data_IF_130669872351
#
_entry.id   IF_130669872351
#
_cell.length_a   1.000
_cell.length_b   1.000
_cell.length_c   1.000
_cell.angle_alpha   90.00
_cell.angle_beta   90.00
_cell.angle_gamma   90.00
#
_symmetry.space_group_name_H-M   'P 1'
#
loop_
_entity.id
_entity.type
_entity.pdbx_description
1 polymer ?
#
# COMPACT_ATOMS: atom_id res chain seq x y z
N UNK A 1 -17.71 16.16 14.56
CA UNK A 1 -15.97 15.75 14.40
C UNK A 1 -15.40 16.60 13.81
N UNK A 2 -14.42 16.74 13.86
CA UNK A 2 -13.10 17.33 13.36
C UNK A 2 -12.57 16.84 12.25
N UNK A 3 -11.74 17.10 11.36
CA UNK A 3 -10.98 15.90 10.54
C UNK A 3 -9.75 15.26 11.93
N UNK A 4 -9.12 16.36 12.56
CA UNK A 4 -8.39 15.10 13.49
C UNK A 4 -8.68 14.08 14.37
N UNK A 5 -10.29 14.52 14.68
CA UNK A 5 -10.79 12.92 15.40
C UNK A 5 -11.05 12.03 14.63
N UNK A 6 -11.51 12.49 12.91
CA UNK A 6 -12.08 11.27 11.93
C UNK A 6 -10.75 10.64 11.58
N UNK A 7 -10.06 11.09 11.06
CA UNK A 7 -8.59 10.60 11.37
C UNK A 7 -8.15 9.50 12.05
N UNK A 8 -8.12 9.74 13.83
CA UNK A 8 -8.14 9.54 14.41
C UNK A 8 -8.56 7.81 14.90
N UNK A 9 -9.74 8.06 14.51
CA UNK A 9 -11.36 7.14 14.58
C UNK A 9 -10.42 6.29 13.28
N UNK A 10 -10.25 6.66 12.14
CA UNK A 10 -9.66 5.82 11.10
C UNK A 10 -8.56 5.00 11.34
N UNK A 11 -7.81 6.05 12.14
CA UNK A 11 -6.09 4.88 11.90
C UNK A 11 -6.18 3.77 13.00
N UNK A 12 -7.57 3.93 14.00
CA UNK A 12 -7.39 2.79 14.99
C UNK A 12 -8.30 1.83 14.37
N UNK A 13 -9.30 2.50 13.50
CA UNK A 13 -9.68 1.02 12.27
C UNK A 13 -8.59 0.18 11.86
N UNK A 14 -7.67 0.84 11.01
CA UNK A 14 -6.84 0.03 10.44
C UNK A 14 -5.96 -0.16 11.28
N UNK A 15 -5.28 0.42 12.19
CA UNK A 15 -4.44 -0.41 13.29
C UNK A 15 -5.29 -1.90 13.22
N UNK A 16 -6.62 -1.98 13.77
CA UNK A 16 -7.48 -3.09 13.98
C UNK A 16 -7.16 -4.42 12.51
N UNK A 17 -7.13 -3.46 11.20
CA UNK A 17 -7.57 -4.24 10.09
C UNK A 17 -6.33 -4.72 9.70
N UNK A 18 -5.10 -3.95 9.98
CA UNK A 18 -3.63 -4.60 9.60
C UNK A 18 -2.76 -5.16 10.69
N UNK A 19 -3.03 -5.14 11.89
CA UNK A 19 -2.37 -5.44 13.16
C UNK A 19 -0.44 -4.84 12.26
N UNK A 20 0.02 -5.70 12.63
CA UNK A 20 1.52 -5.74 12.79
C UNK A 20 2.16 -5.05 11.56
N UNK A 21 1.17 -5.53 10.24
CA UNK A 21 1.38 -4.47 9.18
C UNK A 21 0.82 -2.91 8.99
N UNK A 22 0.83 -2.52 9.55
CA UNK A 22 0.32 -1.13 9.61
C UNK A 22 1.21 -0.32 10.99
N UNK A 23 1.49 0.70 10.37
CA UNK A 23 2.62 1.22 10.94
C UNK A 23 3.09 3.30 11.41
N UNK A 24 3.00 3.80 11.78
CA UNK A 24 3.43 5.63 11.58
C UNK A 24 5.17 5.34 10.97
N UNK A 25 5.09 6.16 9.98
CA UNK A 25 7.16 6.22 9.18
C UNK A 25 7.46 7.47 10.00
N UNK A 26 7.21 8.78 10.24
CA UNK A 26 7.13 9.97 11.15
C UNK A 26 6.21 10.36 11.97
N UNK A 27 6.25 11.70 12.67
CA UNK A 27 5.88 12.59 13.02
C UNK A 27 4.69 13.66 12.54
N UNK A 28 4.88 13.11 10.86
CA UNK A 28 4.13 14.21 10.63
C UNK A 28 3.18 13.60 9.80
N UNK A 29 1.72 12.56 9.83
CA UNK A 29 1.22 11.92 9.81
C UNK A 29 1.09 10.84 8.40
N UNK A 30 1.94 10.52 8.47
CA UNK A 30 3.22 9.15 7.47
C UNK A 30 2.86 8.12 8.36
N UNK A 31 1.69 7.06 7.09
CA UNK A 31 1.24 6.27 7.74
C UNK A 31 1.82 4.93 6.51
N UNK A 32 2.26 3.91 6.92
CA UNK A 32 2.70 2.85 6.24
C UNK A 32 1.99 1.60 6.42
N UNK A 33 1.30 0.61 5.17
CA UNK A 33 0.99 -0.31 4.77
C UNK A 33 1.95 -1.39 4.43
N UNK A 34 2.42 -2.55 5.06
CA UNK A 34 3.09 -3.47 4.59
C UNK A 34 1.75 -4.59 4.21
N UNK A 35 2.13 -4.70 2.94
CA UNK A 35 0.97 -5.49 1.63
C UNK A 35 2.12 -6.61 1.07
N UNK A 36 1.37 -7.91 1.91
CA UNK A 36 2.26 -9.16 1.45
C UNK A 36 1.18 -10.02 0.46
N UNK A 37 1.86 -9.83 -0.61
CA UNK A 37 0.89 -10.34 -2.10
C UNK A 37 1.61 -11.52 -1.73
N UNK A 38 0.96 -12.95 -1.39
CA UNK A 38 1.14 -14.10 -1.72
C UNK A 38 1.07 -14.18 -3.11
N UNK A 39 1.43 -15.15 -3.65
CA UNK A 39 1.64 -15.34 -5.28
C UNK A 39 0.17 -16.87 -5.53
N UNK A 40 -0.52 -16.66 -6.17
CA UNK A 40 -1.44 -17.88 -6.07
C UNK A 40 -0.74 -18.76 -6.82
N UNK A 41 0.16 -18.89 -7.82
CA UNK A 41 1.32 -20.12 -7.94
C UNK A 41 2.50 -19.43 -8.25
N UNK A 42 3.63 -20.08 -7.49
CA UNK A 42 5.14 -20.08 -7.50
C UNK A 42 5.47 -19.81 -9.48
N UNK A 43 6.51 -18.83 -9.21
CA UNK A 43 6.91 -19.00 -10.65
C UNK A 43 8.52 -18.97 -10.54
N UNK A 44 8.83 -19.67 -11.62
CA UNK A 44 10.25 -20.18 -11.65
C UNK A 44 11.05 -19.17 -12.45
N UNK A 45 12.43 -18.57 -11.59
CA UNK A 45 13.22 -17.29 -12.03
C UNK A 45 14.47 -17.96 -12.64
N UNK A 46 14.90 -18.15 -13.99
CA UNK A 46 16.26 -18.91 -14.51
C UNK A 46 17.22 -17.54 -14.61
N UNK A 47 18.14 -17.56 -13.99
CA UNK A 47 18.86 -16.81 -13.74
C UNK A 47 20.46 -17.29 -14.27
N UNK A 48 21.00 -17.15 -15.28
CA UNK A 48 22.60 -18.12 -16.06
C UNK A 48 21.97 -19.27 -15.58
N UNK A 49 22.70 -19.99 -14.68
CA UNK A 49 22.77 -21.64 -14.53
C UNK A 49 22.04 -21.89 -13.17
N UNK A 50 21.31 -20.58 -12.57
CA UNK A 50 20.76 -21.17 -11.88
C UNK A 50 18.83 -20.93 -11.95
N UNK A 51 17.98 -21.83 -10.80
CA UNK A 51 16.86 -21.96 -11.19
C UNK A 51 16.53 -21.67 -9.84
N UNK A 52 15.73 -20.66 -9.47
CA UNK A 52 15.17 -20.53 -8.38
C UNK A 52 13.53 -20.39 -8.27
N UNK A 53 12.38 -21.00 -7.52
CA UNK A 53 11.28 -20.69 -7.19
C UNK A 53 10.70 -19.87 -6.09
N UNK A 54 10.24 -18.77 -6.94
CA UNK A 54 9.25 -17.52 -6.16
C UNK A 54 8.14 -17.75 -5.28
N UNK A 55 7.90 -18.07 -4.40
CA UNK A 55 6.83 -18.08 -4.07
C UNK A 55 5.50 -16.78 -3.38
N UNK A 56 6.36 -15.76 -3.41
CA UNK A 56 6.20 -13.99 -3.21
C UNK A 56 6.37 -13.09 -3.93
N UNK A 57 5.74 -12.48 -4.01
CA UNK A 57 6.35 -10.72 -4.68
C UNK A 57 7.08 -10.32 -3.52
N UNK A 58 8.20 -9.62 -4.43
CA UNK A 58 8.59 -8.26 -3.49
C UNK A 58 8.37 -7.92 -2.28
N UNK A 59 8.74 -7.70 -1.22
CA UNK A 59 7.76 -6.74 -0.47
C UNK A 59 7.63 -5.53 -1.02
N UNK A 60 6.06 -5.13 -0.95
CA UNK A 60 5.72 -3.88 -1.31
C UNK A 60 4.59 -2.83 -0.16
N UNK A 61 5.29 -1.98 -0.18
CA UNK A 61 4.60 -0.75 1.08
C UNK A 61 3.79 -0.10 0.40
N UNK A 62 2.59 0.62 1.13
CA UNK A 62 1.51 1.48 0.66
C UNK A 62 2.06 2.93 2.09
N UNK A 63 2.41 3.97 1.30
CA UNK A 63 2.49 5.19 2.26
C UNK A 63 0.92 5.66 2.05
N UNK A 64 0.71 6.04 3.25
CA UNK A 64 -0.26 7.21 3.59
C UNK A 64 -0.20 8.17 3.99
N UNK A 65 -0.16 9.24 3.69
CA UNK A 65 0.00 10.72 4.00
C UNK A 65 -1.93 11.43 4.05
N UNK A 66 -2.22 11.60 5.44
CA UNK A 66 -2.68 12.79 5.84
C UNK A 66 -2.99 14.11 5.91
N UNK A 67 -3.40 14.49 4.96
CA UNK A 67 -3.51 16.04 4.98
C UNK A 67 -4.30 16.90 5.75
N UNK A 68 -4.19 17.77 6.53
CA UNK A 68 -5.31 18.86 7.75
C UNK A 68 -6.24 18.73 6.97
N UNK A 69 -6.91 18.51 6.13
CA UNK A 69 -8.01 19.44 5.47
C UNK A 69 -9.05 17.22 5.08
N UNK A 70 -8.04 16.72 5.28
CA UNK A 70 -8.91 15.34 5.49
C UNK A 70 -9.50 14.78 6.48
N UNK A 71 -10.79 14.05 6.57
CA UNK A 71 -11.57 13.92 5.19
C UNK A 71 -12.90 15.04 4.59
N UNK A 72 -12.48 16.37 4.89
CA UNK A 72 -13.50 17.20 4.51
C UNK A 72 -13.19 18.12 3.02
N UNK A 73 -11.95 18.00 2.59
CA UNK A 73 -11.97 18.53 1.53
C UNK A 73 -10.84 18.01 0.37
N UNK A 74 -9.76 17.07 0.60
CA UNK A 74 -9.40 16.07 -0.51
C UNK A 74 -8.95 15.06 0.77
N UNK A 75 -9.10 13.65 -0.33
CA UNK A 75 -8.51 12.57 0.33
C UNK A 75 -6.79 12.58 0.51
N UNK A 76 -6.77 11.59 1.15
CA UNK A 76 -5.00 11.44 1.47
C UNK A 76 -3.95 10.77 0.28
N UNK A 77 -3.05 11.22 0.48
CA UNK A 77 -1.98 11.04 -0.89
C UNK A 77 -1.90 9.40 -0.28
N UNK A 78 -1.70 8.55 -1.63
CA UNK A 78 -1.39 6.92 -1.64
C UNK A 78 0.11 7.32 -2.53
N UNK A 79 1.06 6.92 -2.09
CA UNK A 79 2.27 6.33 -2.36
C UNK A 79 3.05 4.69 -2.44
N UNK A 80 2.68 4.33 -3.35
CA UNK A 80 2.90 3.07 -3.41
C UNK A 80 4.71 2.68 -3.76
N UNK A 81 4.84 1.36 -2.43
CA UNK A 81 6.70 1.73 -3.00
C UNK A 81 6.87 0.20 -2.49
N UNK A 82 8.07 -0.07 -3.52
CA UNK A 82 8.61 -1.72 -3.63
C UNK A 82 9.90 -1.44 -3.97
N UNK A 83 10.81 -1.56 -3.54
CA UNK A 83 12.45 -1.74 -3.80
C UNK A 83 12.85 -2.58 -5.13
N UNK A 84 11.66 -3.07 -5.60
CA UNK A 84 12.18 -4.36 -6.56
C UNK A 84 11.33 -3.47 -8.28
N UNK A 85 10.56 -2.49 -8.13
CA UNK A 85 10.03 -2.25 -9.15
C UNK A 85 10.49 -0.82 -9.63
N UNK A 86 11.39 -1.05 -10.88
CA UNK A 86 11.51 0.64 -11.64
C UNK A 86 10.49 1.93 -11.45
N UNK A 87 11.11 2.48 -11.50
CA UNK A 87 10.31 3.93 -11.54
C UNK A 87 8.95 3.95 -12.50
N UNK A 88 9.33 3.38 -13.59
CA UNK A 88 8.12 3.18 -15.10
C UNK A 88 7.28 1.97 -14.27
N UNK A 89 7.41 0.94 -13.71
CA UNK A 89 6.61 -0.18 -13.28
C UNK A 89 5.79 0.96 -12.29
N UNK A 90 6.35 1.49 -11.18
CA UNK A 90 5.42 1.82 -9.93
C UNK A 90 4.63 2.85 -10.87
N UNK A 91 5.04 3.96 -11.66
CA UNK A 91 4.13 4.93 -12.21
C UNK A 91 2.53 4.22 -13.13
N UNK A 92 3.27 2.70 -13.73
CA UNK A 92 2.22 1.75 -14.16
C UNK A 92 0.97 1.43 -13.51
N UNK A 93 1.59 0.74 -12.78
CA UNK A 93 0.99 0.18 -10.99
C UNK A 93 0.20 1.61 -10.58
N UNK A 94 0.53 2.92 -10.32
CA UNK A 94 0.04 3.97 -10.02
C UNK A 94 -1.63 4.26 -10.85
N UNK A 95 -1.47 4.35 -12.17
CA UNK A 95 -2.51 4.54 -13.06
C UNK A 95 -3.29 3.43 -13.38
N UNK A 96 -2.88 2.19 -13.28
CA UNK A 96 -3.68 1.04 -12.79
C UNK A 96 -4.63 1.26 -11.81
N UNK A 97 -4.03 1.24 -10.34
CA UNK A 97 -4.61 1.52 -9.45
C UNK A 97 -6.09 2.66 -9.46
N UNK A 98 -5.49 3.76 -9.78
CA UNK A 98 -6.48 4.57 -10.15
C UNK A 98 -7.69 4.71 -11.05
N UNK A 99 -7.25 3.73 -12.07
CA UNK A 99 -8.10 3.33 -13.17
C UNK A 99 -9.26 1.79 -12.99
N UNK A 100 -8.72 1.45 -11.29
CA UNK A 100 -9.11 0.53 -11.25
C UNK A 100 -10.67 0.92 -10.19
N UNK A 101 -11.78 0.78 -10.93
CA UNK A 101 -12.83 1.00 -9.75
C UNK A 101 -13.31 -0.98 -9.81
N UNK A 102 -13.59 0.11 -7.89
CA UNK A 102 -13.68 -1.20 -7.44
C UNK A 102 -14.96 -1.84 -7.94
N UNK A 103 -15.19 -2.62 -8.28
CA UNK A 103 -16.88 -3.30 -8.34
C UNK A 103 -17.24 -3.72 -6.83
N UNK A 104 -18.19 -2.98 -6.19
CA UNK A 104 -18.90 -3.29 -5.11
C UNK A 104 -19.46 -4.56 -5.00
N UNK A 105 -18.81 -5.52 -4.23
CA UNK A 105 -18.84 -7.20 -4.00
C UNK A 105 -20.60 -7.00 -3.99
N UNK A 106 -21.39 -7.43 -4.54
CA UNK A 106 -22.65 -7.92 -4.17
C UNK A 106 -23.16 -8.89 -3.12
#
# INVERSE_FOLDING_TARGET
>A
MTNLEKQADEILALQSIFDTKFRLLHDNNQYEILIDFDLMQPFVLRCNEKTSIIHHLPPFSLIIHYHDEYPSDHPPSFIPSCFYFSKISLQNLCQKLDNYSFVKGE
#
